data_IF_500633143252
#
_entry.id   IF_500633143252
#
_cell.length_a   1.000
_cell.length_b   1.000
_cell.length_c   1.000
_cell.angle_alpha   90.00
_cell.angle_beta   90.00
_cell.angle_gamma   90.00
#
_symmetry.space_group_name_H-M   'P 1'
#
loop_
_entity.id
_entity.type
_entity.pdbx_description
1 polymer ?
#
# COMPACT_ATOMS: atom_id res chain seq x y z
N UNK A 1 -12.20 10.51 17.69
CA UNK A 1 -13.33 10.10 17.12
C UNK A 1 -12.88 9.11 16.11
N UNK A 2 -13.77 7.65 16.11
CA UNK A 2 -13.59 6.83 14.89
C UNK A 2 -14.79 7.02 14.00
N UNK A 3 -13.72 6.25 12.44
CA UNK A 3 -15.49 5.78 11.37
C UNK A 3 -14.95 4.11 11.29
N UNK A 4 -16.16 3.74 10.94
CA UNK A 4 -16.40 2.76 10.12
C UNK A 4 -16.10 2.24 8.86
N UNK A 5 -15.18 1.47 8.72
CA UNK A 5 -14.83 1.23 7.22
C UNK A 5 -15.04 -0.18 6.84
N UNK A 6 -15.74 -0.40 6.00
CA UNK A 6 -15.63 -1.99 5.06
C UNK A 6 -14.81 -2.03 3.72
N UNK A 7 -14.13 -3.22 4.18
CA UNK A 7 -13.03 -3.12 3.03
C UNK A 7 -13.91 -3.66 1.65
N UNK A 8 -14.79 -4.43 2.06
CA UNK A 8 -15.90 -4.91 1.01
C UNK A 8 -16.54 -3.72 0.30
N UNK A 9 -16.78 -2.82 0.76
CA UNK A 9 -16.98 -1.65 -0.30
C UNK A 9 -16.11 -0.43 -0.52
N UNK A 10 -14.81 -0.63 -0.37
CA UNK A 10 -14.23 0.35 -0.89
C UNK A 10 -13.70 -0.21 -2.22
N UNK A 11 -12.87 0.66 -3.17
CA UNK A 11 -12.71 0.98 -4.37
C UNK A 11 -11.01 -0.40 -4.35
N UNK A 12 -10.97 -1.57 -4.25
CA UNK A 12 -9.84 -2.44 -4.27
C UNK A 12 -9.39 -2.67 -5.59
N UNK A 13 -8.08 -2.50 -5.68
CA UNK A 13 -7.25 -2.24 -7.27
C UNK A 13 -5.66 -3.47 -6.36
N UNK A 14 -5.55 -4.44 -7.42
CA UNK A 14 -4.53 -4.71 -7.39
C UNK A 14 -3.32 -5.08 -7.99
N UNK A 15 -2.39 -4.51 -7.85
CA UNK A 15 -0.98 -4.61 -9.12
C UNK A 15 -0.71 -5.51 -9.04
N UNK A 16 -0.63 -5.53 -10.85
CA UNK A 16 0.09 -7.23 -10.72
C UNK A 16 0.50 -6.74 -12.54
N UNK A 17 1.53 -7.67 -12.94
CA UNK A 17 2.08 -7.85 -14.13
C UNK A 17 1.45 -9.19 -15.17
N UNK A 18 1.72 -8.78 -15.98
CA UNK A 18 0.85 -9.43 -17.28
C UNK A 18 0.64 -10.96 -16.68
N UNK A 19 2.17 -11.30 -16.71
CA UNK A 19 2.79 -12.73 -16.45
C UNK A 19 2.78 -13.19 -15.04
N UNK A 20 2.81 -12.30 -14.13
CA UNK A 20 2.99 -12.96 -13.23
C UNK A 20 1.54 -13.36 -12.50
N UNK A 21 0.93 -14.83 -13.17
CA UNK A 21 -0.50 -15.49 -13.38
C UNK A 21 -0.84 -16.06 -11.64
N UNK A 22 0.48 -17.12 -11.54
CA UNK A 22 0.47 -17.65 -9.86
C UNK A 22 0.05 -16.35 -9.11
N UNK A 23 1.23 -15.39 -8.74
CA UNK A 23 0.91 -13.98 -7.92
C UNK A 23 -0.51 -13.83 -7.67
N UNK A 24 -0.79 -13.25 -9.01
CA UNK A 24 -2.41 -12.92 -9.00
C UNK A 24 -3.60 -13.95 -8.51
N UNK A 25 -3.32 -15.17 -9.50
CA UNK A 25 -4.23 -16.69 -8.35
C UNK A 25 -4.06 -16.44 -6.93
N UNK A 26 -3.18 -16.32 -6.08
CA UNK A 26 -2.77 -16.40 -5.01
C UNK A 26 -3.69 -15.26 -4.03
N UNK A 27 -3.31 -14.23 -4.65
CA UNK A 27 -3.79 -12.87 -4.08
C UNK A 27 -5.24 -12.93 -4.27
N UNK A 28 -6.05 -13.31 -5.43
CA UNK A 28 -7.16 -13.84 -5.35
C UNK A 28 -7.84 -14.68 -4.81
N UNK A 29 -7.33 -15.52 -4.41
CA UNK A 29 -7.76 -16.50 -3.63
C UNK A 29 -7.82 -15.94 -1.87
N UNK A 30 -6.83 -15.08 -1.47
CA UNK A 30 -7.03 -14.36 -0.19
C UNK A 30 -8.22 -13.12 -0.43
N UNK A 31 -8.05 -12.52 -1.42
CA UNK A 31 -9.49 -11.70 -1.27
C UNK A 31 -10.81 -12.39 -1.51
N UNK A 32 -11.06 -13.04 -2.29
CA UNK A 32 -12.05 -13.40 -2.45
C UNK A 32 -12.36 -14.64 -1.29
N UNK A 33 -11.62 -15.03 -0.26
CA UNK A 33 -11.79 -16.12 1.11
C UNK A 33 -12.21 -14.43 1.97
N UNK A 34 -11.35 -13.43 1.79
CA UNK A 34 -12.32 -12.04 2.49
C UNK A 34 -13.40 -11.79 2.31
N UNK A 35 -13.84 -12.46 1.15
CA UNK A 35 -15.09 -11.46 0.13
C UNK A 35 -14.70 -10.39 -0.40
N UNK A 36 -13.48 -9.28 -0.66
CA UNK A 36 -12.90 -8.25 -0.55
C UNK A 36 -12.99 -8.40 -2.81
N UNK A 37 -14.32 -7.85 -3.53
CA UNK A 37 -14.43 -7.30 -4.16
C UNK A 37 -13.02 -6.35 -5.21
N UNK A 38 -12.14 -6.40 -6.10
CA UNK A 38 -11.14 -5.90 -6.45
C UNK A 38 -10.70 -5.35 -7.84
N UNK A 39 -10.88 -4.56 -8.93
CA UNK A 39 -10.34 -4.65 -10.21
C UNK A 39 -8.76 -5.08 -10.15
N UNK A 40 -7.82 -5.21 -11.37
CA UNK A 40 -6.89 -6.05 -11.67
C UNK A 40 -6.17 -4.76 -12.79
N UNK A 41 -4.94 -4.17 -12.08
CA UNK A 41 -4.53 -3.10 -12.82
C UNK A 41 -2.90 -3.89 -13.12
N UNK A 42 -2.89 -3.33 -14.56
CA UNK A 42 -1.67 -4.02 -15.48
C UNK A 42 -0.50 -3.11 -14.95
N UNK A 43 0.33 -3.72 -14.14
CA UNK A 43 1.54 -3.15 -13.62
C UNK A 43 2.52 -3.15 -15.05
N UNK A 44 3.43 -1.90 -14.51
CA UNK A 44 4.17 -1.42 -15.37
C UNK A 44 5.54 -2.19 -15.41
N UNK A 45 5.67 -2.98 -16.37
CA UNK A 45 7.16 -3.71 -16.78
C UNK A 45 8.39 -2.97 -16.91
N UNK A 46 9.66 -3.10 -15.89
CA UNK A 46 11.01 -2.16 -16.36
C UNK A 46 11.54 -3.30 -15.88
N UNK A 47 12.94 -3.17 -16.80
CA UNK A 47 13.95 -3.66 -15.75
C UNK A 47 14.64 -3.90 -14.50
N UNK A 48 14.41 -2.38 -14.30
CA UNK A 48 14.72 -2.78 -12.54
C UNK A 48 13.42 -2.37 -12.24
N UNK A 49 12.56 -3.75 -11.26
CA UNK A 49 11.58 -3.59 -10.51
C UNK A 49 11.04 -3.20 -9.92
N UNK A 50 12.07 -2.30 -9.43
CA UNK A 50 12.00 -1.20 -8.11
C UNK A 50 11.13 -0.44 -9.13
N UNK A 51 11.88 0.35 -9.85
CA UNK A 51 11.25 1.53 -11.00
C UNK A 51 9.79 1.05 -11.55
N UNK A 52 9.84 0.03 -11.83
CA UNK A 52 8.57 -0.19 -12.68
C UNK A 52 7.40 -0.44 -11.47
N UNK A 53 7.70 -0.91 -10.27
CA UNK A 53 6.56 -0.39 -8.88
C UNK A 53 6.56 0.51 -8.89
N UNK A 54 7.41 1.97 -9.16
CA UNK A 54 6.98 3.37 -8.91
C UNK A 54 6.50 3.71 -9.57
N UNK A 55 6.66 3.42 -10.81
CA UNK A 55 6.14 3.91 -11.70
C UNK A 55 4.65 3.53 -11.97
N UNK A 56 4.30 2.07 -11.45
CA UNK A 56 2.66 1.52 -11.33
C UNK A 56 1.80 2.21 -10.25
N UNK A 57 2.86 2.69 -9.28
CA UNK A 57 1.82 3.13 -8.24
C UNK A 57 1.85 4.97 -8.92
N UNK A 58 2.78 5.56 -9.21
CA UNK A 58 2.42 7.13 -9.77
C UNK A 58 1.17 6.87 -10.51
N UNK A 59 0.85 5.95 -11.59
CA UNK A 59 0.00 6.03 -12.26
C UNK A 59 -1.25 5.85 -11.71
N UNK A 60 -1.07 5.06 -10.40
CA UNK A 60 -2.34 4.69 -9.85
C UNK A 60 -2.58 6.14 -9.22
N UNK A 61 -1.85 6.80 -8.01
CA UNK A 61 -1.88 7.82 -7.71
C UNK A 61 -2.07 8.82 -8.30
N UNK A 62 -1.94 9.02 -9.20
CA UNK A 62 -2.97 9.98 -10.53
C UNK A 62 -4.12 10.39 -11.02
N UNK A 63 -4.92 9.08 -9.95
CA UNK A 63 -6.41 8.32 -11.10
C UNK A 63 -7.19 8.33 -9.65
N UNK A 64 -6.72 7.97 -8.63
CA UNK A 64 -7.54 7.26 -7.20
C UNK A 64 -7.69 8.54 -6.57
N UNK A 65 -8.67 8.10 -5.76
CA UNK A 65 -9.77 9.46 -4.79
C UNK A 65 -9.47 8.77 -3.36
N UNK A 66 -9.40 9.40 -2.57
CA UNK A 66 -9.97 8.93 -1.08
C UNK A 66 -11.03 7.68 -0.80
N UNK A 67 -10.84 6.64 0.15
CA UNK A 67 -11.31 5.26 -0.22
C UNK A 67 -11.06 4.27 -1.08
N UNK A 68 -10.19 4.69 -1.62
CA UNK A 68 -9.17 3.32 -2.51
C UNK A 68 -8.30 2.71 -1.52
N UNK A 69 -8.25 1.52 -1.85
CA UNK A 69 -6.87 0.07 -1.15
C UNK A 69 -6.27 -0.07 -2.45
N UNK A 70 -4.87 -0.09 -2.43
CA UNK A 70 -4.28 -0.64 -3.39
C UNK A 70 -3.75 -1.76 -3.09
N UNK A 71 -3.48 -2.65 -3.31
CA UNK A 71 -2.84 -4.49 -2.79
C UNK A 71 -1.75 -4.32 -4.14
N UNK A 72 -0.84 -4.80 -3.51
CA UNK A 72 0.04 -5.76 -4.44
C UNK A 72 -0.15 -7.34 -4.54
N UNK A 73 0.80 -7.59 -5.59
CA UNK A 73 0.34 -8.71 -5.72
C UNK A 73 1.20 -10.28 -4.91
N UNK A 74 1.98 -10.07 -3.79
CA UNK A 74 2.50 -10.92 -3.26
C UNK A 74 1.87 -10.55 -1.64
N UNK A 75 1.00 -10.39 -1.45
CA UNK A 75 -0.18 -10.13 -0.09
C UNK A 75 0.16 -11.19 0.79
N UNK A 76 -0.19 -11.27 1.74
CA UNK A 76 -0.02 -12.58 2.79
C UNK A 76 -0.78 -12.47 3.17
N UNK A 77 -1.74 -13.66 3.66
CA UNK A 77 -3.17 -14.11 4.77
C UNK A 77 -2.57 -13.80 6.20
N UNK A 78 -3.32 -13.31 7.13
CA UNK A 78 -2.94 -13.32 8.99
C UNK A 78 -4.73 -13.79 9.24
N UNK A 79 -4.60 -15.35 9.82
CA UNK A 79 -5.79 -15.86 10.15
C UNK A 79 -6.79 -14.89 10.97
N UNK A 80 -6.49 -13.73 11.64
CA UNK A 80 -7.05 -12.80 12.36
C UNK A 80 -7.59 -11.78 11.52
N UNK A 81 -7.02 -12.14 9.88
CA UNK A 81 -7.17 -10.74 9.17
C UNK A 81 -9.02 -10.37 9.06
N UNK A 82 -9.56 -8.95 9.30
CA UNK A 82 -11.09 -8.68 9.71
C UNK A 82 -11.07 -7.99 8.05
N UNK A 83 -12.15 -7.33 7.72
CA UNK A 83 -12.45 -6.37 6.49
C UNK A 83 -13.14 -5.24 7.14
N UNK A 84 -13.74 -5.28 8.44
CA UNK A 84 -14.25 -3.69 9.25
C UNK A 84 -13.13 -3.34 10.50
N UNK A 85 -13.13 -1.99 9.61
CA UNK A 85 -11.91 -1.36 10.75
C UNK A 85 -12.73 -0.10 11.41
N UNK A 86 -12.32 -0.03 12.61
CA UNK A 86 -12.77 1.32 12.96
C UNK A 86 -11.15 2.00 13.24
N UNK A 87 -11.71 3.18 12.54
CA UNK A 87 -10.04 4.26 12.13
C UNK A 87 -10.24 5.45 12.71
N UNK A 88 -9.22 5.85 13.31
CA UNK A 88 -9.50 7.30 13.52
C UNK A 88 -9.50 8.17 12.40
N UNK A 89 -10.69 9.06 12.43
CA UNK A 89 -11.59 10.02 11.80
C UNK A 89 -10.37 10.96 11.13
N UNK A 90 -9.24 11.26 11.47
CA UNK A 90 -8.05 11.85 10.89
C UNK A 90 -6.83 11.38 10.31
N UNK A 91 -7.37 9.96 10.47
CA UNK A 91 -6.26 9.01 9.77
C UNK A 91 -6.02 9.37 8.06
N UNK A 92 -5.22 9.48 7.37
CA UNK A 92 -4.66 9.79 5.92
C UNK A 92 -4.97 8.71 4.69
N UNK A 93 -4.59 7.33 6.03
CA UNK A 93 -4.22 6.23 5.07
C UNK A 93 -3.86 5.12 5.90
N UNK A 94 -4.44 4.11 5.72
CA UNK A 94 -3.65 2.68 6.51
C UNK A 94 -3.63 2.05 5.91
N UNK A 95 -2.17 1.52 6.50
CA UNK A 95 -1.52 0.39 6.04
C UNK A 95 -2.10 -1.23 6.20
N UNK A 96 -2.74 -2.14 5.49
CA UNK A 96 -3.15 -3.06 5.94
C UNK A 96 -1.80 -4.44 5.70
N UNK A 97 -1.13 -4.24 5.48
CA UNK A 97 -0.02 -5.06 5.09
C UNK A 97 0.96 -4.17 5.94
N UNK A 98 2.11 -4.94 6.76
CA UNK A 98 3.31 -4.17 7.68
C UNK A 98 4.33 -5.02 7.09
N UNK A 99 5.70 -3.75 7.12
CA UNK A 99 7.09 -5.46 7.14
C UNK A 99 7.47 -4.56 8.39
N UNK A 100 9.09 -4.73 8.75
CA UNK A 100 9.80 -4.71 9.48
C UNK A 100 11.02 -4.00 9.19
N UNK A 101 10.57 -3.61 8.11
CA UNK A 101 12.26 -2.64 7.53
C UNK A 101 11.61 -1.53 7.48
N UNK A 102 12.25 -0.11 7.76
CA UNK A 102 12.59 1.15 7.76
C UNK A 102 13.23 1.68 6.79
N UNK A 103 12.81 3.26 6.47
CA UNK A 103 13.85 4.05 5.94
C UNK A 103 14.50 4.73 6.51
N UNK A 104 16.27 4.61 6.14
CA UNK A 104 16.77 5.70 6.94
C UNK A 104 17.71 6.82 5.68
N UNK A 105 17.42 7.83 5.75
CA UNK A 105 17.69 8.43 5.41
C UNK A 105 19.24 8.69 4.92
N UNK A 106 19.77 8.89 3.78
CA UNK A 106 21.58 9.45 3.69
C UNK A 106 21.91 7.89 3.55
N UNK A 107 21.22 6.38 3.71
CA UNK A 107 21.76 5.23 3.47
C UNK A 107 21.80 4.79 1.81
N UNK A 108 22.80 3.93 2.07
CA UNK A 108 22.66 3.10 0.39
C UNK A 108 21.52 2.29 0.59
N UNK A 109 20.57 2.50 -0.13
CA UNK A 109 19.13 1.55 -0.57
C UNK A 109 18.18 2.15 0.22
N UNK A 110 18.75 3.07 1.51
CA UNK A 110 17.31 3.33 1.99
C UNK A 110 17.25 2.21 2.90
N UNK A 111 17.30 1.15 2.94
CA UNK A 111 16.98 -0.07 3.41
C UNK A 111 18.00 -0.28 4.85
N UNK A 112 17.81 -0.82 6.06
CA UNK A 112 18.86 -0.67 6.99
C UNK A 112 18.03 -0.34 8.38
N UNK A 113 17.00 0.33 8.15
CA UNK A 113 16.20 0.92 10.19
C UNK A 113 14.88 -0.37 9.94
N UNK A 114 14.78 -0.41 11.35
CA UNK A 114 13.35 -0.78 11.60
C UNK A 114 12.50 -0.13 11.80
N UNK A 115 11.47 -0.35 11.59
CA UNK A 115 9.91 0.42 11.22
C UNK A 115 9.93 1.32 12.34
N UNK A 116 9.71 2.61 12.31
CA UNK A 116 9.42 3.25 13.97
C UNK A 116 8.44 3.99 13.41
N UNK A 117 7.37 3.35 14.75
CA UNK A 117 6.08 3.74 15.09
C UNK A 117 6.17 4.31 16.02
N UNK A 118 4.55 5.11 16.83
CA UNK A 118 5.00 5.98 17.49
C UNK A 118 2.95 5.65 18.27
N UNK A 119 2.65 5.31 19.15
CA UNK A 119 1.44 4.67 19.92
C UNK A 119 0.60 6.21 19.62
N UNK A 120 -0.49 6.25 19.01
CA UNK A 120 -1.83 6.79 18.54
C UNK A 120 -2.84 7.01 19.57
N UNK A 121 -3.51 5.53 19.51
CA UNK A 121 -4.26 5.34 20.74
C UNK A 121 -3.45 3.12 21.42
N UNK A 122 -5.01 2.76 21.47
CA UNK A 122 -4.34 1.70 22.25
C UNK A 122 -4.49 0.93 21.61
N UNK A 123 -5.38 1.18 20.30
CA UNK A 123 -5.76 0.54 19.17
C UNK A 123 -4.61 0.53 18.09
N UNK A 124 -4.25 2.04 17.54
CA UNK A 124 -3.37 2.41 16.64
C UNK A 124 -1.87 2.86 16.65
N UNK A 125 -1.36 2.37 15.55
CA UNK A 125 -0.01 3.62 15.81
C UNK A 125 0.10 4.15 14.37
N UNK A 126 0.95 5.04 14.50
CA UNK A 126 1.11 6.09 13.54
C UNK A 126 2.47 5.35 13.06
N UNK A 127 2.95 4.91 11.92
CA UNK A 127 3.74 5.01 11.06
C UNK A 127 4.63 6.26 10.61
N UNK A 128 6.09 6.33 10.72
CA UNK A 128 7.11 6.67 10.65
C UNK A 128 7.51 6.84 9.13
N UNK A 129 8.17 5.84 9.44
CA UNK A 129 8.98 5.24 8.35
C UNK A 129 9.28 3.51 7.03
N UNK A 130 8.02 3.33 7.49
CA UNK A 130 7.96 1.72 6.54
C UNK A 130 8.20 1.95 5.53
N UNK A 131 8.98 1.10 4.73
CA UNK A 131 9.46 1.00 3.06
C UNK A 131 8.13 -0.19 3.13
N UNK A 132 7.17 -0.24 3.22
CA UNK A 132 6.17 -1.38 2.13
C UNK A 132 4.80 -0.80 1.52
N UNK A 133 4.55 -1.22 0.34
CA UNK A 133 3.14 -0.80 -0.34
C UNK A 133 2.38 -1.69 -0.29
N UNK A 134 2.56 -3.01 0.02
CA UNK A 134 1.78 -4.14 0.05
C UNK A 134 0.46 -4.05 0.06
N UNK A 135 -0.09 -3.00 0.87
CA UNK A 135 -1.71 -2.98 1.15
C UNK A 135 -1.81 -1.65 1.97
N UNK A 136 -2.29 -0.87 1.19
CA UNK A 136 -2.53 0.68 1.88
C UNK A 136 -4.18 0.96 1.27
N UNK A 137 -4.89 1.68 2.28
CA UNK A 137 -5.58 2.33 2.01
C UNK A 137 -6.12 3.41 1.67
N UNK A 138 -6.13 4.17 1.26
CA UNK A 138 -6.04 5.93 1.35
C UNK A 138 -7.08 6.29 1.70
N UNK A 139 -7.21 7.50 2.45
CA UNK A 139 -8.39 8.16 3.23
C UNK A 139 -8.60 9.48 2.98
N UNK A 140 -6.82 10.16 1.98
CA UNK A 140 -6.90 11.83 2.18
C UNK A 140 -6.41 12.00 0.86
N UNK A 141 -7.16 13.09 0.02
CA UNK A 141 -6.37 13.39 -1.70
C UNK A 141 -4.98 14.38 -0.74
N UNK A 142 -4.89 14.77 0.40
CA UNK A 142 -3.46 15.02 1.12
C UNK A 142 -2.68 13.69 1.15
N UNK A 143 -2.45 12.52 1.92
CA UNK A 143 -1.86 12.19 1.47
C UNK A 143 -1.64 11.39 0.48
N UNK A 144 -2.63 10.82 -0.77
CA UNK A 144 -2.57 10.73 -2.40
C UNK A 144 -1.59 11.52 -3.13
N UNK A 145 -1.56 12.78 -2.99
CA UNK A 145 -0.86 13.94 -3.43
C UNK A 145 0.81 13.85 -2.51
N UNK A 146 0.94 13.57 -1.25
CA UNK A 146 2.07 13.53 -0.52
C UNK A 146 2.88 12.25 -1.15
N UNK A 147 2.10 11.27 -1.19
CA UNK A 147 2.62 9.68 -1.44
C UNK A 147 3.15 10.09 -3.31
N UNK A 148 2.08 10.57 -4.20
CA UNK A 148 2.26 10.80 -5.55
C UNK A 148 3.71 11.31 -5.55
N UNK A 149 4.23 12.38 -5.10
CA UNK A 149 5.20 13.95 -4.98
C UNK A 149 6.34 12.79 -4.50
N UNK A 150 6.25 12.32 -3.70
CA UNK A 150 7.52 11.20 -3.23
C UNK A 150 7.62 10.52 -3.93
N UNK A 151 6.68 9.68 -4.65
CA UNK A 151 7.16 8.39 -5.55
C UNK A 151 7.52 9.09 -6.88
N UNK A 152 7.49 10.20 -7.44
CA UNK A 152 7.56 11.27 -8.88
C UNK A 152 9.31 11.53 -8.12
N UNK A 153 9.41 12.03 -6.77
CA UNK A 153 11.10 12.54 -6.78
C UNK A 153 11.37 11.31 -6.63
N UNK A 154 10.80 10.34 -6.08
CA UNK A 154 12.23 8.61 -6.17
C UNK A 154 12.77 8.27 -7.59
N UNK A 155 11.46 8.64 -8.19
CA UNK A 155 11.65 8.38 -9.81
C UNK A 155 12.57 9.19 -10.97
N UNK A 156 12.71 10.32 -10.63
CA UNK A 156 13.54 11.65 -11.01
C UNK A 156 15.16 11.43 -10.70
N UNK A 157 14.54 11.55 -8.53
CA UNK A 157 16.92 11.03 -8.60
C UNK A 157 17.47 10.23 -9.48
N UNK A 158 17.35 9.12 -9.59
CA UNK A 158 17.78 7.89 -10.60
C UNK A 158 17.98 7.35 -9.41
N UNK A 159 17.45 6.40 -9.24
CA UNK A 159 17.59 5.43 -7.92
C UNK A 159 19.05 4.24 -8.40
N UNK A 160 19.69 4.16 -7.06
CA UNK A 160 20.80 2.77 -7.86
C UNK A 160 20.20 1.72 -8.13
#
# INVERSE_FOLDING_TARGET
MEKGINLKETNNIVVNLAEATNRLKDTKEILDGLEIPFKRFDAIKHEKGLVGCGLSHLKLLSVIKPGTAIFEDDIGYMPNATTKLLVPEEADAIYLGVSNHGYIRNQPYGYGGVVMVTQHTPQWKRVLNMCSTHAILYLSDRYIKAARDVTMEYLNNGHP
#
